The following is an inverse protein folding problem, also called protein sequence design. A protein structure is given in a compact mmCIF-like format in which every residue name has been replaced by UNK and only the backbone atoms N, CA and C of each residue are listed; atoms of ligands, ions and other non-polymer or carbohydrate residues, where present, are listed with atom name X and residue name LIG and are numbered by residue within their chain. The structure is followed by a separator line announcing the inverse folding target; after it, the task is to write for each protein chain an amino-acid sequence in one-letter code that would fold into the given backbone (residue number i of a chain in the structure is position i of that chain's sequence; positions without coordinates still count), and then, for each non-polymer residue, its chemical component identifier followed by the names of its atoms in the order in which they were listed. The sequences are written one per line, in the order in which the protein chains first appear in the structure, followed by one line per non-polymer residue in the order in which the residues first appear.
data_IF_490769679121
#
_entry.id   IF_490769679121
#
_cell.length_a   1.000
_cell.length_b   1.000
_cell.length_c   1.000
_cell.angle_alpha   90.00
_cell.angle_beta   90.00
_cell.angle_gamma   90.00
#
_symmetry.space_group_name_H-M   'P 1'
#
loop_
_entity.id
_entity.type
_entity.pdbx_description
1 polymer ?
#
# COMPACT_ATOMS: atom_id res chain seq x y z
N UNK A 1 68.34 19.28 4.85
CA UNK A 1 67.23 18.64 5.88
C UNK A 1 65.74 18.55 4.84
N UNK A 2 65.75 17.62 4.39
CA UNK A 2 64.50 16.70 3.12
C UNK A 2 63.39 16.56 3.94
N UNK A 3 62.00 17.23 4.05
CA UNK A 3 60.87 16.16 4.38
C UNK A 3 60.33 16.02 3.44
N UNK A 4 60.21 14.78 3.43
CA UNK A 4 59.13 14.06 2.67
C UNK A 4 58.03 13.63 3.47
N UNK A 5 56.52 14.40 2.99
CA UNK A 5 55.51 13.43 3.08
C UNK A 5 55.07 12.96 2.53
N UNK A 6 55.09 11.68 3.34
CA UNK A 6 54.33 10.63 2.64
C UNK A 6 52.47 10.75 2.88
N UNK A 7 51.88 10.79 1.70
CA UNK A 7 50.40 10.82 1.38
C UNK A 7 50.10 9.44 1.66
N UNK A 8 49.11 9.07 2.50
CA UNK A 8 47.98 7.84 2.81
C UNK A 8 47.27 7.87 1.97
N UNK A 9 46.98 6.97 0.95
CA UNK A 9 45.89 7.23 -0.24
C UNK A 9 45.03 6.13 1.23
N UNK A 10 44.40 5.93 1.81
CA UNK A 10 43.26 5.37 2.60
C UNK A 10 41.76 4.84 1.25
N UNK A 11 42.45 3.83 0.69
CA UNK A 11 41.83 3.23 -0.07
C UNK A 11 40.13 3.10 0.41
N UNK A 12 39.05 3.78 0.09
CA UNK A 12 37.62 2.79 0.15
C UNK A 12 37.34 1.75 -0.86
N UNK A 13 37.41 0.66 0.26
CA UNK A 13 36.89 -0.73 -0.56
C UNK A 13 35.61 -0.39 -0.81
N UNK A 14 34.77 -0.25 -1.93
CA UNK A 14 33.94 -0.31 -2.60
C UNK A 14 33.04 -1.87 -2.68
N UNK A 15 32.27 -2.05 -1.41
CA UNK A 15 31.98 -3.59 -1.23
C UNK A 15 30.58 -3.74 -2.46
N UNK A 16 31.14 -3.62 -3.77
CA UNK A 16 30.19 -4.42 -4.63
C UNK A 16 29.59 -5.67 -3.97
N UNK A 17 28.22 -5.50 -3.65
CA UNK A 17 27.43 -6.96 -3.37
C UNK A 17 27.18 -7.48 -4.48
N UNK A 18 27.85 -8.40 -5.01
CA UNK A 18 27.17 -9.20 -6.10
C UNK A 18 25.88 -9.42 -5.77
N UNK A 19 24.70 -8.32 -6.57
CA UNK A 19 23.23 -8.69 -6.75
C UNK A 19 23.42 -10.25 -7.23
N UNK A 20 23.08 -11.41 -6.25
CA UNK A 20 22.74 -12.87 -6.76
C UNK A 20 21.61 -12.50 -8.31
N UNK A 21 22.62 -13.52 -9.16
CA UNK A 21 21.75 -13.82 -10.50
C UNK A 21 19.89 -13.74 -10.14
N UNK A 22 19.14 -13.16 -11.27
CA UNK A 22 17.87 -13.29 -10.53
C UNK A 22 17.54 -14.37 -11.53
N UNK A 23 16.33 -15.73 -10.34
CA UNK A 23 16.06 -17.11 -11.32
C UNK A 23 15.06 -16.28 -12.65
N UNK A 24 14.78 -17.71 -13.19
CA UNK A 24 13.77 -17.38 -14.04
C UNK A 24 12.44 -17.79 -14.17
N UNK A 25 11.82 -17.67 -15.12
CA UNK A 25 10.45 -18.27 -14.92
C UNK A 25 10.14 -19.46 -14.85
N UNK A 26 11.46 -20.50 -15.57
CA UNK A 26 11.43 -21.47 -15.65
C UNK A 26 11.30 -22.73 -14.02
N UNK A 27 12.56 -21.62 -13.28
CA UNK A 27 12.49 -21.44 -12.19
C UNK A 27 11.46 -21.59 -11.01
N UNK A 28 10.73 -20.69 -11.30
CA UNK A 28 9.96 -20.27 -10.55
C UNK A 28 8.06 -21.14 -10.88
N UNK A 29 8.34 -21.31 -12.00
CA UNK A 29 6.86 -21.94 -12.29
C UNK A 29 7.51 -23.81 -12.20
N UNK A 30 8.70 -24.40 -11.85
CA UNK A 30 9.25 -25.38 -11.55
C UNK A 30 8.47 -25.70 -9.78
N UNK A 31 8.54 -24.93 -9.08
CA UNK A 31 7.99 -24.36 -7.38
C UNK A 31 7.10 -24.62 -7.50
N UNK A 32 6.24 -24.01 -8.12
CA UNK A 32 4.35 -23.97 -8.33
C UNK A 32 4.16 -25.70 -8.97
N UNK A 33 4.45 -25.81 -10.29
CA UNK A 33 4.53 -27.45 -10.59
C UNK A 33 4.94 -28.55 -9.25
N UNK A 34 5.81 -28.01 -8.52
CA UNK A 34 6.23 -29.23 -7.26
C UNK A 34 5.37 -28.95 -5.95
N UNK A 35 4.03 -27.95 -6.03
CA UNK A 35 3.30 -27.62 -4.77
C UNK A 35 3.36 -27.17 -4.15
N UNK A 36 4.47 -26.16 -4.44
CA UNK A 36 5.17 -25.01 -3.76
C UNK A 36 6.29 -25.36 -2.95
N UNK A 37 6.89 -25.98 -3.01
CA UNK A 37 7.97 -26.97 -2.45
C UNK A 37 9.36 -26.15 -2.79
N UNK A 38 9.62 -25.66 -1.59
CA UNK A 38 11.48 -25.01 -1.67
C UNK A 38 12.22 -26.25 -1.91
N UNK A 39 12.66 -25.29 -3.30
CA UNK A 39 13.89 -26.31 -4.27
C UNK A 39 15.24 -26.37 -3.22
N UNK A 40 15.64 -27.55 -3.35
CA UNK A 40 16.95 -28.12 -2.68
C UNK A 40 18.09 -27.15 -3.00
N UNK A 41 18.66 -26.63 -1.63
CA UNK A 41 19.79 -25.55 -1.57
C UNK A 41 18.94 -24.18 -1.81
N UNK A 42 18.05 -24.12 -1.72
CA UNK A 42 17.42 -22.67 -1.74
C UNK A 42 17.47 -22.03 -0.17
N UNK A 43 17.31 -21.03 -0.21
CA UNK A 43 16.56 -19.99 1.32
C UNK A 43 15.92 -19.60 0.73
N UNK A 44 14.49 -19.85 1.24
CA UNK A 44 13.00 -19.64 1.13
C UNK A 44 12.75 -17.94 1.35
N UNK A 45 13.34 -17.63 2.39
CA UNK A 45 13.04 -16.00 2.87
C UNK A 45 13.91 -15.31 1.70
N UNK A 46 15.36 -15.89 1.03
CA UNK A 46 16.30 -14.80 0.13
C UNK A 46 15.39 -14.98 -1.37
N UNK A 47 14.71 -15.95 -1.26
CA UNK A 47 13.82 -16.15 -2.54
C UNK A 47 12.32 -14.66 -2.57
N UNK A 48 11.91 -15.26 -1.38
CA UNK A 48 10.62 -13.56 -1.22
C UNK A 48 10.63 -12.68 -1.23
N UNK A 49 12.75 -12.41 -1.27
CA UNK A 49 12.91 -10.94 -0.99
C UNK A 49 12.94 -10.73 -2.90
N UNK A 50 13.76 -11.67 -3.41
CA UNK A 50 13.42 -11.84 -4.72
C UNK A 50 12.12 -11.60 -5.52
N UNK A 51 11.47 -12.31 -5.31
CA UNK A 51 9.94 -12.18 -5.86
C UNK A 51 9.45 -10.96 -5.47
N UNK A 52 9.65 -10.43 -4.45
CA UNK A 52 9.04 -9.15 -4.36
C UNK A 52 9.46 -8.16 -5.07
N UNK A 53 10.70 -8.27 -6.12
CA UNK A 53 11.12 -7.02 -7.55
C UNK A 53 9.94 -7.48 -8.29
N UNK A 54 9.66 -9.12 -8.66
CA UNK A 54 8.29 -9.17 -9.49
C UNK A 54 6.75 -8.66 -9.00
N UNK A 55 7.12 -8.15 -8.14
CA UNK A 55 5.25 -7.12 -7.53
C UNK A 55 5.24 -6.09 -8.83
N UNK A 56 6.40 -5.29 -9.59
CA UNK A 56 6.33 -4.44 -10.29
C UNK A 56 6.45 -5.01 -11.89
N UNK A 57 6.77 -6.62 -12.20
CA UNK A 57 5.91 -7.00 -13.82
C UNK A 57 4.76 -6.47 -14.15
N UNK A 58 5.02 -6.36 -14.95
CA UNK A 58 3.83 -6.10 -16.07
C UNK A 58 3.71 -7.50 -16.47
N UNK A 59 4.56 -8.78 -16.75
CA UNK A 59 3.79 -10.15 -16.99
C UNK A 59 3.08 -10.81 -15.57
N UNK A 60 2.05 -11.12 -16.03
CA UNK A 60 1.06 -11.66 -14.74
C UNK A 60 1.29 -12.63 -15.00
N UNK A 61 2.09 -13.45 -14.97
CA UNK A 61 2.58 -15.05 -15.12
C UNK A 61 3.60 -14.81 -14.02
N UNK A 62 4.25 -13.91 -13.88
CA UNK A 62 5.64 -14.06 -13.23
C UNK A 62 5.31 -13.42 -11.87
N UNK A 63 3.96 -12.03 -11.65
CA UNK A 63 3.57 -11.47 -10.83
C UNK A 63 2.67 -11.90 -9.67
N UNK A 64 1.52 -12.97 -10.91
CA UNK A 64 -0.06 -13.33 -10.11
C UNK A 64 0.28 -14.71 -9.93
N UNK A 65 0.72 -15.73 -10.60
CA UNK A 65 0.99 -17.03 -10.73
C UNK A 65 2.16 -17.38 -10.53
N UNK A 66 3.11 -17.01 -10.38
CA UNK A 66 4.66 -17.31 -9.74
C UNK A 66 4.75 -16.43 -8.28
N UNK A 67 5.72 -15.30 -8.66
CA UNK A 67 5.81 -13.91 -7.00
C UNK A 67 4.78 -14.13 -6.03
N UNK A 68 3.35 -13.35 -6.58
CA UNK A 68 2.07 -13.50 -5.48
C UNK A 68 1.80 -14.90 -4.77
N UNK A 69 2.03 -16.23 -5.66
CA UNK A 69 1.31 -17.53 -5.06
C UNK A 69 2.20 -17.99 -4.50
N UNK A 70 3.41 -18.11 -4.81
CA UNK A 70 4.32 -18.54 -3.93
C UNK A 70 4.70 -17.93 -2.72
N UNK A 71 4.55 -16.35 -2.58
CA UNK A 71 4.82 -16.04 -1.37
C UNK A 71 3.71 -16.22 0.02
N UNK A 72 2.15 -16.01 -1.17
CA UNK A 72 1.18 -16.77 -0.21
C UNK A 72 1.41 -17.80 0.45
N UNK A 73 1.41 -18.97 -0.83
CA UNK A 73 1.40 -20.59 0.18
C UNK A 73 2.58 -20.62 0.72
N UNK A 74 4.27 -19.70 0.70
CA UNK A 74 5.37 -19.88 1.79
C UNK A 74 4.78 -19.21 2.81
N UNK A 75 4.34 -18.50 3.18
CA UNK A 75 4.23 -17.04 3.91
C UNK A 75 2.61 -18.20 5.22
N UNK A 76 1.31 -18.16 4.03
CA UNK A 76 0.55 -18.12 5.28
C UNK A 76 -0.20 -19.61 5.01
N UNK A 77 0.21 -20.46 3.92
CA UNK A 77 -0.31 -22.10 3.81
C UNK A 77 0.55 -22.79 4.88
N UNK A 78 1.93 -23.11 4.13
CA UNK A 78 3.79 -23.69 4.33
C UNK A 78 3.86 -23.24 6.21
N UNK A 79 3.28 -21.42 6.15
CA UNK A 79 3.90 -21.32 7.85
C UNK A 79 5.71 -21.14 8.08
N UNK A 80 5.96 -21.04 7.00
CA UNK A 80 7.56 -21.38 6.51
C UNK A 80 8.50 -20.39 7.78
N UNK A 81 8.11 -19.10 7.79
CA UNK A 81 9.10 -18.40 8.15
C UNK A 81 8.67 -17.81 10.02
N UNK A 82 9.72 -17.81 10.54
CA UNK A 82 10.04 -16.71 11.67
C UNK A 82 9.19 -15.60 12.20
N UNK A 83 8.91 -15.32 12.90
CA UNK A 83 8.59 -14.07 13.18
C UNK A 83 9.62 -12.51 12.97
N UNK A 84 11.16 -12.92 13.15
CA UNK A 84 12.14 -12.40 12.83
C UNK A 84 12.37 -11.92 11.08
N UNK A 85 11.50 -12.83 10.24
CA UNK A 85 11.76 -13.12 8.80
C UNK A 85 10.80 -11.81 8.66
N UNK A 86 9.73 -12.72 9.09
CA UNK A 86 8.16 -11.89 8.49
C UNK A 86 8.46 -10.29 9.00
N UNK A 87 8.46 -10.03 10.35
CA UNK A 87 8.75 -8.59 10.19
C UNK A 87 10.19 -7.71 9.37
N UNK A 88 10.98 -8.57 8.85
CA UNK A 88 11.73 -8.19 7.87
C UNK A 88 11.21 -7.84 6.22
N UNK A 89 9.91 -8.93 5.79
CA UNK A 89 9.08 -8.80 4.52
C UNK A 89 7.91 -7.76 5.08
N UNK A 90 7.53 -7.80 6.15
CA UNK A 90 6.51 -6.26 6.18
C UNK A 90 7.29 -4.69 6.24
N UNK A 91 8.11 -5.04 7.07
CA UNK A 91 9.81 -3.62 6.60
C UNK A 91 9.89 -3.20 5.22
N UNK A 92 9.98 -4.27 4.12
CA UNK A 92 10.33 -4.35 2.86
C UNK A 92 9.00 -4.21 1.83
N UNK A 93 8.33 -4.43 2.38
CA UNK A 93 6.41 -4.10 1.49
C UNK A 93 6.51 -2.98 2.23
N UNK A 94 5.79 -2.03 3.43
CA UNK A 94 5.57 -1.26 3.95
C UNK A 94 6.34 0.31 2.99
N UNK A 95 8.12 -0.27 3.41
CA UNK A 95 8.38 0.73 2.50
C UNK A 95 7.74 0.94 1.01
N UNK A 96 7.24 0.04 0.85
CA UNK A 96 6.88 0.24 -1.10
C UNK A 96 5.85 0.70 -1.27
N UNK A 97 5.08 1.09 -0.12
CA UNK A 97 3.50 1.49 -0.15
C UNK A 97 3.52 3.16 -0.99
N UNK A 98 4.77 3.72 -0.43
CA UNK A 98 5.06 5.08 -0.58
C UNK A 98 5.78 4.98 -2.26
N UNK A 99 5.86 4.15 -2.71
CA UNK A 99 7.32 4.71 -3.71
C UNK A 99 6.15 5.16 -4.72
N UNK A 100 6.70 6.10 -5.65
CA UNK A 100 5.92 6.43 -6.62
C UNK A 100 4.49 6.59 -6.82
N UNK A 101 3.90 7.33 -5.81
CA UNK A 101 2.80 7.73 -5.85
C UNK A 101 1.80 8.54 -6.65
N UNK A 102 3.20 9.37 -7.19
CA UNK A 102 2.47 10.27 -8.18
C UNK A 102 2.81 9.72 -9.94
N UNK A 103 3.31 8.30 -9.37
CA UNK A 103 3.79 7.80 -10.60
C UNK A 103 2.53 6.63 -11.19
N UNK A 104 2.04 7.09 -12.21
CA UNK A 104 0.93 6.11 -12.16
C UNK A 104 1.29 5.62 -13.89
N UNK A 105 2.52 5.10 -14.40
CA UNK A 105 2.55 3.83 -14.66
C UNK A 105 2.19 2.55 -14.02
N UNK A 106 2.16 1.60 -14.56
CA UNK A 106 1.48 0.21 -14.56
C UNK A 106 2.17 -0.52 -13.55
N UNK A 107 3.71 -0.11 -14.22
CA UNK A 107 5.03 -1.22 -12.89
C UNK A 107 5.52 -0.42 -11.45
N UNK A 108 4.47 0.93 -11.65
CA UNK A 108 4.80 2.14 -10.19
C UNK A 108 3.17 1.26 -9.42
N UNK A 109 2.65 1.32 -9.97
CA UNK A 109 1.08 0.83 -9.18
C UNK A 109 1.27 -0.68 -8.54
N UNK A 110 1.28 -1.48 -10.01
CA UNK A 110 1.78 -2.73 -9.32
C UNK A 110 2.55 -2.91 -8.49
N UNK A 111 3.67 -2.37 -7.76
CA UNK A 111 4.74 -2.50 -6.85
C UNK A 111 4.05 -2.30 -5.86
N UNK A 112 3.30 -1.43 -5.80
CA UNK A 112 2.68 -0.80 -4.33
C UNK A 112 1.60 -1.61 -3.83
N UNK A 113 0.50 -2.18 -4.48
CA UNK A 113 -0.78 -2.50 -4.94
C UNK A 113 -0.32 -3.93 -4.25
N UNK A 114 0.71 -4.53 -5.24
CA UNK A 114 0.99 -6.17 -4.78
C UNK A 114 2.00 -6.31 -3.52
N UNK A 115 2.20 -5.33 -3.26
CA UNK A 115 3.29 -4.60 -1.12
C UNK A 115 2.09 -5.24 -0.80
N UNK A 116 1.02 -4.14 -0.87
CA UNK A 116 -0.50 -3.88 0.00
C UNK A 116 -0.92 -5.49 0.07
N UNK A 117 -1.31 -5.93 -1.24
CA UNK A 117 -1.53 -7.36 -1.24
C UNK A 117 -0.97 -8.57 -0.03
N UNK A 118 0.46 -8.59 -0.32
CA UNK A 118 1.82 -9.74 0.62
C UNK A 118 1.20 -9.15 1.76
N UNK A 119 1.29 -7.31 2.42
CA UNK A 119 1.16 -7.28 3.59
C UNK A 119 -0.31 -8.10 4.02
N UNK A 120 -1.35 -7.73 3.47
CA UNK A 120 -2.49 -8.48 4.01
C UNK A 120 -2.53 -10.03 4.06
N UNK A 121 -1.10 -10.75 3.52
CA UNK A 121 -1.31 -12.24 3.57
C UNK A 121 -0.62 -12.71 4.94
N UNK A 122 0.00 -11.17 5.31
CA UNK A 122 0.86 -11.46 6.72
C UNK A 122 -0.06 -10.89 7.78
N UNK A 123 -1.04 -10.01 7.87
CA UNK A 123 -2.04 -9.89 8.35
C UNK A 123 -2.91 -10.70 8.90
N UNK A 124 -2.99 -11.74 7.80
CA UNK A 124 -4.55 -12.91 7.88
C UNK A 124 -3.53 -14.26 8.67
N UNK A 125 -2.24 -14.29 8.60
CA UNK A 125 -1.33 -15.29 9.14
C UNK A 125 -1.63 -14.73 10.93
N UNK A 126 -1.46 -13.49 10.99
CA UNK A 126 -0.45 -13.31 12.51
C UNK A 126 -2.00 -13.14 13.26
N UNK A 127 -3.37 -13.36 12.60
CA UNK A 127 -4.89 -13.45 13.49
C UNK A 127 -5.20 -14.70 13.86
N UNK A 128 -4.33 -15.62 12.88
CA UNK A 128 -3.93 -16.97 13.43
C UNK A 128 -3.02 -17.57 13.97
N UNK A 129 -1.54 -16.61 13.73
CA UNK A 129 -0.69 -17.16 15.02
C UNK A 129 0.07 -15.99 15.13
N UNK A 130 -0.93 -15.93 16.14
CA UNK A 130 -0.08 -14.12 16.84
C UNK A 130 1.78 -14.24 16.78
N UNK A 131 2.04 -12.83 16.88
CA UNK A 131 3.23 -12.60 16.27
C UNK A 131 3.65 -11.41 16.20
N UNK A 132 2.75 -10.50 15.74
CA UNK A 132 2.96 -9.22 15.63
C UNK A 132 2.72 -8.17 17.22
N UNK A 133 3.33 -7.39 17.61
CA UNK A 133 3.16 -6.49 18.82
C UNK A 133 2.43 -5.40 18.93
N UNK A 134 1.96 -4.99 19.74
CA UNK A 134 0.56 -3.73 19.13
C UNK A 134 1.48 -2.21 18.60
N UNK A 135 2.63 -2.03 18.86
CA UNK A 135 3.21 -1.03 18.24
C UNK A 135 3.31 -1.26 17.14
N UNK A 136 3.58 -2.31 16.46
CA UNK A 136 4.19 -3.25 14.88
C UNK A 136 2.64 -2.84 14.28
N UNK A 137 1.57 -3.52 15.05
CA UNK A 137 0.50 -3.43 14.38
C UNK A 137 0.16 -2.07 13.91
N UNK A 138 -0.13 -0.95 14.82
CA UNK A 138 -0.52 0.47 15.16
C UNK A 138 0.09 1.21 13.71
N UNK A 139 1.51 0.97 13.61
CA UNK A 139 2.20 1.22 12.81
C UNK A 139 1.51 0.80 11.22
N UNK A 140 1.34 -0.95 11.39
CA UNK A 140 1.20 -1.18 10.14
C UNK A 140 -0.15 -0.83 9.57
N UNK A 141 -1.51 -0.55 10.60
CA UNK A 141 -2.24 -0.09 10.17
C UNK A 141 -2.39 1.61 9.56
N UNK A 142 -1.13 2.72 10.11
CA UNK A 142 -1.36 3.72 9.91
C UNK A 142 -0.43 3.91 8.09
N UNK A 143 0.24 2.97 7.82
CA UNK A 143 0.75 2.57 6.25
C UNK A 143 -0.22 2.11 5.82
N UNK A 144 -1.09 1.60 6.14
CA UNK A 144 -2.55 0.86 5.24
C UNK A 144 -3.52 2.01 5.17
N UNK A 145 -3.57 2.78 5.97
CA UNK A 145 -4.29 4.21 5.83
C UNK A 145 -4.00 4.85 5.01
N UNK A 146 -2.93 5.61 5.27
CA UNK A 146 -1.93 6.51 4.92
C UNK A 146 -1.89 6.02 2.81
N UNK A 147 -1.71 4.84 2.99
CA UNK A 147 -1.59 4.42 1.32
C UNK A 147 -3.18 4.66 0.45
N UNK A 148 -3.79 4.02 1.35
CA UNK A 148 -5.51 4.03 0.56
C UNK A 148 -6.50 5.77 0.42
N UNK A 149 -5.40 6.57 1.30
CA UNK A 149 -5.85 7.99 1.00
C UNK A 149 -4.86 8.46 -0.02
N UNK A 150 -3.75 8.33 0.10
CA UNK A 150 -2.65 8.90 -0.84
C UNK A 150 -2.84 8.59 -2.86
N UNK A 151 -3.24 7.08 -2.58
CA UNK A 151 -3.18 6.64 -4.12
C UNK A 151 -4.06 7.11 -4.49
N UNK A 152 -3.79 7.53 -5.90
CA UNK A 152 -4.49 8.57 -6.69
C UNK A 152 -4.62 7.26 -7.68
N UNK A 153 -3.94 6.24 -8.71
CA UNK A 153 -4.42 5.40 -9.60
C UNK A 153 -5.29 4.30 -8.67
N UNK A 154 -6.73 4.53 -9.85
CA UNK A 154 -8.20 3.35 -9.53
C UNK A 154 -8.32 2.73 -10.25
N UNK A 155 -7.21 2.56 -11.04
CA UNK A 155 -7.61 0.88 -12.18
C UNK A 155 -7.54 -0.34 -11.39
N UNK A 156 -8.37 -0.98 -11.55
CA UNK A 156 -8.84 -2.27 -11.64
C UNK A 156 -8.02 -3.26 -12.44
N UNK A 157 -8.00 -2.96 -13.62
CA UNK A 157 -7.33 -3.88 -14.30
C UNK A 157 -6.69 -3.15 -15.43
N UNK A 158 -5.84 -3.52 -16.29
CA UNK A 158 -5.01 -3.05 -17.48
C UNK A 158 -4.90 -4.27 -18.44
N UNK A 159 -5.26 -4.08 -19.81
CA UNK A 159 -5.62 -5.13 -20.86
C UNK A 159 -4.11 -5.80 -20.94
N UNK A 160 -3.00 -5.29 -20.91
CA UNK A 160 -1.77 -5.95 -21.07
C UNK A 160 -1.02 -6.62 -19.56
N UNK A 161 -1.13 -5.53 -18.42
CA UNK A 161 -0.25 -6.08 -17.48
C UNK A 161 -1.46 -6.88 -16.43
N UNK A 162 -2.72 -6.83 -16.38
CA UNK A 162 -3.98 -7.66 -15.99
C UNK A 162 -4.10 -6.90 -14.55
N UNK A 163 -4.69 -7.54 -13.41
CA UNK A 163 -5.08 -6.88 -12.37
C UNK A 163 -3.97 -5.85 -11.70
N UNK A 164 -4.51 -4.35 -11.62
CA UNK A 164 -3.41 -3.53 -10.73
C UNK A 164 -4.26 -3.34 -9.54
N UNK A 165 -5.22 -3.46 -9.21
CA UNK A 165 -6.22 -3.62 -7.91
C UNK A 165 -5.25 -3.12 -6.27
N UNK A 166 -4.95 -1.51 -6.85
CA UNK A 166 -4.54 -0.53 -5.68
C UNK A 166 -5.26 -0.55 -4.97
N UNK A 167 -6.54 -0.13 -4.69
CA UNK A 167 -8.08 -0.07 -3.64
C UNK A 167 -8.26 -1.48 -3.44
N UNK A 168 -8.42 -2.85 -4.56
CA UNK A 168 -8.39 -3.91 -3.30
C UNK A 168 -7.92 -4.84 -2.61
N UNK A 169 -6.09 -4.68 -3.05
CA UNK A 169 -5.59 -5.40 -2.03
C UNK A 169 -4.94 -4.25 -1.00
N UNK A 170 -5.49 -3.45 -1.04
CA UNK A 170 -5.59 -2.42 0.50
C UNK A 170 -6.56 -2.36 1.56
N UNK A 171 -7.83 -3.01 0.58
CA UNK A 171 -8.98 -3.20 1.79
C UNK A 171 -9.14 -4.41 2.05
N UNK A 172 -8.37 -5.85 1.26
CA UNK A 172 -7.80 -6.85 1.51
C UNK A 172 -7.38 -6.96 3.08
N UNK A 173 -5.91 -6.12 3.01
CA UNK A 173 -5.01 -5.67 3.87
C UNK A 173 -6.01 -4.96 5.33
N UNK A 174 -6.33 -4.32 4.91
CA UNK A 174 -7.87 -3.44 5.95
C UNK A 174 -8.73 -4.63 6.78
N UNK A 175 -8.79 -5.33 5.91
CA UNK A 175 -10.06 -6.50 6.14
C UNK A 175 -9.40 -7.18 7.53
N UNK A 176 -8.26 -7.82 6.95
CA UNK A 176 -7.35 -8.54 7.90
C UNK A 176 -6.81 -7.30 9.33
N UNK A 177 -6.45 -6.74 8.98
CA UNK A 177 -6.53 -5.82 10.36
C UNK A 177 -7.49 -5.22 11.15
N UNK A 178 -8.73 -5.42 10.45
CA UNK A 178 -9.88 -4.80 11.20
C UNK A 178 -10.04 -6.91 12.36
N UNK A 179 -9.64 -7.68 11.72
CA UNK A 179 -9.66 -8.76 12.85
C UNK A 179 -9.12 -8.42 13.79
N UNK A 180 -7.84 -7.96 13.57
CA UNK A 180 -6.65 -8.02 14.72
C UNK A 180 -7.31 -7.93 16.04
N UNK A 181 -6.70 -8.91 17.05
CA UNK A 181 -6.47 -8.90 18.53
C UNK A 181 -6.20 -7.65 19.12
N UNK A 182 -5.07 -6.67 18.17
CA UNK A 182 -4.71 -5.12 18.79
C UNK A 182 -5.47 -3.50 18.46
N UNK A 183 -6.62 -4.18 17.20
CA UNK A 183 -7.26 -3.13 16.99
C UNK A 183 -8.14 -2.69 17.89
N UNK A 184 -7.70 -1.26 18.45
CA UNK A 184 -9.07 -1.20 19.79
C UNK A 184 -10.15 -0.06 19.23
N UNK A 185 -11.00 -0.62 19.84
CA UNK A 185 -12.55 0.75 19.27
C UNK A 185 -12.18 1.72 19.21
N UNK A 186 -11.22 2.77 19.98
CA UNK A 186 -10.72 3.96 19.14
C UNK A 186 -10.58 4.52 17.94
N UNK A 187 -10.06 2.82 17.41
CA UNK A 187 -8.84 3.11 16.41
C UNK A 187 -9.97 2.44 14.86
N UNK A 188 -11.17 1.53 15.20
CA UNK A 188 -12.21 1.42 14.38
C UNK A 188 -12.81 2.43 13.52
N UNK A 189 -13.45 3.90 14.38
CA UNK A 189 -13.61 4.61 13.22
C UNK A 189 -12.56 5.69 12.16
N UNK A 190 -11.15 4.80 12.07
CA UNK A 190 -10.14 5.18 10.94
C UNK A 190 -10.18 4.92 10.09
N UNK A 191 -10.55 3.38 10.32
CA UNK A 191 -10.58 2.22 9.06
C UNK A 191 -12.48 2.56 8.77
N UNK A 192 -13.36 2.71 8.99
CA UNK A 192 -14.50 2.65 8.43
C UNK A 192 -14.45 4.01 7.80
N UNK A 193 -14.03 5.34 8.03
CA UNK A 193 -13.42 6.18 7.55
C UNK A 193 -13.22 6.87 6.08
N UNK A 194 -11.85 5.90 6.36
CA UNK A 194 -11.25 5.69 5.66
C UNK A 194 -11.37 4.80 4.07
N UNK A 195 -12.24 3.61 4.58
CA UNK A 195 -13.32 3.15 3.47
C UNK A 195 -13.81 3.80 2.58
N UNK A 196 -15.44 5.11 3.47
CA UNK A 196 -15.85 5.86 2.97
C UNK A 196 -15.37 7.16 2.51
N UNK A 197 -13.99 7.61 2.42
CA UNK A 197 -13.57 8.56 2.31
C UNK A 197 -12.91 7.71 0.59
N UNK A 198 -12.76 6.58 0.71
CA UNK A 198 -12.40 5.80 -0.53
C UNK A 198 -13.35 6.01 -1.77
N UNK A 199 -14.32 5.37 -1.14
CA UNK A 199 -15.90 5.27 -1.92
C UNK A 199 -16.20 6.91 -2.62
N UNK A 200 -16.29 7.74 -1.54
CA UNK A 200 -16.63 9.58 -1.77
C UNK A 200 -15.79 9.69 -2.77
N UNK A 201 -14.43 10.00 -2.92
CA UNK A 201 -13.06 10.58 -3.85
C UNK A 201 -13.11 9.56 -4.81
N UNK A 202 -13.56 8.55 -5.66
CA UNK A 202 -13.21 7.98 -6.81
C UNK A 202 -14.43 8.41 -8.05
N UNK A 203 -13.96 9.16 -8.79
CA UNK A 203 -14.62 9.48 -10.10
C UNK A 203 -15.01 8.56 -10.76
N UNK A 204 -14.27 7.48 -10.67
CA UNK A 204 -14.83 6.17 -11.22
C UNK A 204 -15.45 5.34 -10.69
N UNK A 205 -16.09 4.69 -11.17
CA UNK A 205 -17.54 3.43 -10.58
C UNK A 205 -16.64 2.32 -10.80
N UNK A 206 -16.18 1.12 -9.40
CA UNK A 206 -15.55 0.05 -9.28
C UNK A 206 -16.10 -0.82 -9.61
N UNK A 207 -15.79 -1.66 -10.65
CA UNK A 207 -15.71 -2.35 -11.22
C UNK A 207 -15.52 -3.67 -11.76
N UNK A 208 -14.20 -3.88 -10.75
CA UNK A 208 -13.07 -5.26 -10.70
C UNK A 208 -13.17 -5.96 -9.20
N UNK A 209 -14.15 -6.03 -8.21
CA UNK A 209 -14.54 -6.24 -7.22
C UNK A 209 -14.14 -5.41 -5.94
N UNK A 210 -13.37 -3.87 -6.39
CA UNK A 210 -12.82 -3.30 -5.11
C UNK A 210 -13.63 -3.02 -4.25
N UNK A 211 -15.18 -2.81 -4.58
CA UNK A 211 -16.16 -2.21 -3.65
C UNK A 211 -16.79 -3.43 -3.04
N UNK A 212 -17.05 -4.76 -3.40
CA UNK A 212 -17.16 -6.22 -2.78
C UNK A 212 -15.73 -6.41 -1.74
N UNK A 213 -14.77 -5.87 -1.55
CA UNK A 213 -13.55 -6.05 -0.80
C UNK A 213 -13.18 -4.83 0.01
N UNK A 214 -14.13 -3.50 -0.57
CA UNK A 214 -14.30 -2.28 0.80
C UNK A 214 -15.19 -2.93 1.64
N UNK A 215 -16.56 -3.51 0.86
CA UNK A 215 -17.70 -3.84 1.46
C UNK A 215 -17.25 -5.18 3.01
N UNK A 216 -16.44 -6.20 2.48
CA UNK A 216 -15.54 -7.14 3.33
C UNK A 216 -14.73 -6.52 4.25
N UNK A 217 -13.90 -5.47 4.29
CA UNK A 217 -13.71 -4.86 4.90
C UNK A 217 -14.07 -3.72 6.36
N UNK A 218 -15.02 -3.80 5.96
CA UNK A 218 -16.76 -2.86 6.62
C UNK A 218 -16.99 -4.22 7.75
N UNK A 219 -17.11 -4.92 6.51
CA UNK A 219 -18.26 -6.13 7.46
C UNK A 219 -17.26 -6.93 8.56
N UNK A 220 -15.82 -6.68 8.37
CA UNK A 220 -15.10 -7.22 9.07
C UNK A 220 -14.39 -6.20 10.45
N UNK A 221 -15.31 -5.32 10.34
CA UNK A 221 -15.50 -3.94 11.73
C UNK A 221 -16.68 -4.37 12.25
N UNK A 222 -18.05 -4.40 11.45
CA UNK A 222 -19.13 -4.65 12.33
C UNK A 222 -19.29 -6.33 13.03
N UNK A 223 -18.48 -7.00 12.54
CA UNK A 223 -18.64 -8.47 13.04
C UNK A 223 -18.36 -8.57 14.15
N UNK A 224 -16.74 -7.22 14.90
CA UNK A 224 -16.28 -7.36 15.87
C UNK A 224 -17.53 -7.55 17.73
N UNK A 225 -17.03 -8.20 18.18
CA UNK A 225 -17.56 -8.33 19.39
C UNK A 225 -17.58 -7.17 20.19
N UNK A 226 -16.34 -6.38 20.32
CA UNK A 226 -16.11 -4.59 21.04
C UNK A 226 -16.57 -3.84 19.24
N UNK A 227 -17.34 -4.12 18.56
CA UNK A 227 -17.97 -2.83 17.58
C UNK A 227 -18.45 -1.95 18.25
N UNK A 228 -17.73 -0.68 18.07
CA UNK A 228 -18.42 0.67 18.35
C UNK A 228 -19.36 0.92 17.54
N UNK A 229 -20.77 1.19 18.01
CA UNK A 229 -21.88 1.63 16.85
C UNK A 229 -21.79 2.82 17.10
N UNK A 230 -21.01 3.68 17.42
CA UNK A 230 -20.98 5.04 17.40
C UNK A 230 -19.99 5.93 15.96
N UNK A 231 -19.57 5.04 15.65
CA UNK A 231 -18.57 4.74 14.35
C UNK A 231 -19.05 5.08 12.91
N UNK A 232 -20.94 4.82 12.62
CA UNK A 232 -21.57 5.48 11.98
C UNK A 232 -21.51 6.77 12.12
N UNK A 233 -22.19 7.65 13.31
CA UNK A 233 -22.57 8.77 13.43
C UNK A 233 -21.43 9.71 13.58
N UNK A 234 -19.99 9.17 14.13
CA UNK A 234 -18.87 10.41 14.16
C UNK A 234 -18.54 10.14 12.65
N UNK A 235 -18.79 9.40 11.39
CA UNK A 235 -18.42 9.79 10.03
C UNK A 235 -19.25 10.98 9.73
N UNK A 236 -20.75 10.16 9.62
CA UNK A 236 -21.47 11.44 9.34
C UNK A 236 -21.12 13.09 9.93
N UNK A 237 -20.83 12.79 11.26
CA UNK A 237 -21.04 14.20 11.61
C UNK A 237 -19.73 15.35 11.00
N UNK A 238 -18.33 13.85 10.76
CA UNK A 238 -17.80 14.44 10.47
C UNK A 238 -17.72 15.23 9.21
N UNK A 239 -18.41 14.56 7.78
CA UNK A 239 -18.97 15.16 6.76
C UNK A 239 -19.75 16.06 7.15
N UNK A 240 -20.82 16.35 7.94
CA UNK A 240 -21.60 17.48 7.87
C UNK A 240 -20.77 18.29 8.13
N UNK A 241 -19.78 18.26 9.02
CA UNK A 241 -19.18 19.53 9.56
C UNK A 241 -17.95 20.29 8.03
N UNK A 242 -17.95 19.23 7.43
CA UNK A 242 -16.94 19.44 5.75
C UNK A 242 -17.65 20.42 5.23
N UNK A 243 -18.89 19.89 4.57
CA UNK A 243 -19.47 20.61 4.42
C UNK A 243 -19.93 21.68 4.57
N UNK A 244 -20.69 21.80 5.92
CA UNK A 244 -20.55 22.87 5.84
C UNK A 244 -19.22 24.42 6.02
N UNK A 245 -18.14 23.76 6.34
CA UNK A 245 -17.20 24.86 6.34
C UNK A 245 -16.75 25.12 4.53
N UNK A 246 -17.09 23.91 3.36
CA UNK A 246 -16.61 23.80 1.94
C UNK A 246 -17.89 25.05 1.71
N UNK A 247 -19.05 25.01 2.20
CA UNK A 247 -20.42 25.86 1.63
C UNK A 247 -19.87 27.39 2.50
N UNK A 248 -19.42 27.66 3.33
CA UNK A 248 -19.19 28.65 4.19
C UNK A 248 -18.16 29.51 3.27
N UNK A 249 -17.03 28.73 2.57
CA UNK A 249 -15.44 29.26 2.22
C UNK A 249 -16.20 29.58 0.95
N UNK A 250 -17.14 28.85 -0.06
CA UNK A 250 -17.79 29.27 -1.19
C UNK A 250 -18.53 30.55 -0.94
N UNK A 251 -18.88 30.36 0.46
CA UNK A 251 -19.85 31.78 0.41
C UNK A 251 -19.14 33.17 0.75
N UNK A 252 -17.87 32.97 1.00
CA UNK A 252 -17.00 34.02 1.36
C UNK A 252 -16.49 34.56 0.13
N UNK A 253 -15.88 33.34 -0.81
CA UNK A 253 -15.42 33.45 -2.42
C UNK A 253 -16.44 34.35 -3.29
N UNK A 254 -17.66 34.12 -3.25
CA UNK A 254 -18.93 34.99 -3.73
C UNK A 254 -18.66 35.77 -3.67
N UNK A 255 -18.89 36.40 -2.01
CA UNK A 255 -18.67 38.02 -1.56
C UNK A 255 -17.84 38.80 -1.52
N UNK A 256 -16.88 38.76 -2.38
CA UNK A 256 -15.95 39.73 -3.01
C UNK A 256 -16.56 40.22 -4.13
N UNK A 257 -16.40 41.85 -3.46
CA UNK A 257 -16.88 42.63 -4.49
C UNK A 257 -15.84 42.56 -5.87
N UNK A 258 -16.26 42.31 -7.04
CA UNK A 258 -14.64 42.90 -7.91
C UNK A 258 -15.12 44.31 -8.19
N UNK A 259 -13.84 44.78 -7.45
CA UNK A 259 -13.06 46.50 -7.93
C UNK A 259 -12.65 46.40 -9.55
N UNK A 260 -13.03 46.92 -10.33
CA UNK A 260 -12.36 47.54 -11.59
C UNK A 260 -12.19 48.72 -11.38
N UNK A 261 -10.89 48.70 -11.23
CA UNK A 261 -10.12 49.95 -11.45
C UNK A 261 -10.06 50.44 -12.86
N UNK A 262 -11.29 51.93 -12.74
CA UNK A 262 -11.28 52.55 -13.58
C UNK A 262 -9.72 53.96 -13.78
N UNK A 263 -8.78 54.05 -14.68
CA UNK A 263 -8.06 54.71 -14.94
C UNK A 263 -8.23 55.46 -16.08
N UNK A 264 -8.52 56.53 -16.01
CA UNK A 264 -8.65 57.37 -17.18
C UNK A 264 -7.77 57.73 -18.49
N UNK A 265 -8.05 57.70 -19.85
CA UNK A 265 -7.28 58.09 -20.55
C UNK A 265 -7.74 58.92 -21.30
N UNK A 266 -7.20 60.53 -21.24
CA UNK A 266 -7.40 61.94 -21.61
C UNK A 266 -6.85 61.47 -23.01
N UNK A 267 -7.44 62.01 -24.01
CA UNK A 267 -7.41 62.48 -25.35
C UNK A 267 -6.66 63.85 -25.27
N UNK A 268 -5.20 64.21 -25.97
CA UNK A 268 -4.56 65.49 -26.33
C UNK A 268 -4.69 65.20 -28.25
N UNK A 269 -5.33 66.18 -29.02
CA UNK A 269 -5.16 66.43 -30.34
C UNK A 269 -4.23 67.37 -30.49
N UNK A 270 -2.67 67.21 -31.30
CA UNK A 270 -2.88 68.73 -32.24
C UNK A 270 -1.26 68.13 -32.91
#
# INVERSE_FOLDING_TARGET
MRVVLAWIVLSVAATNAFAAARHTKPFWKAIVDSGFAVPAGEQPGALVMELTADFSSPDPVLRDDYAYSILAQWVYAKRLFTPAELRSFIAAWTARLRVGLDDHRVSAVLGRSFSALALSTVAALDNEQPFLEKLEFDALLGHALAYLHDERDLRGFDDRAGWLHATAHTADLLKFLARSRHLDPEQQPRIFAALVARLDSADVAFAHGEETRLARAALSLFVRADFDATVGHEVDRRDRRSKVRGGRARARTARQPRTLSHRALRPHRH
#
